data_IF_861185754171
#
_entry.id   IF_861185754171
#
_cell.length_a   1.000
_cell.length_b   1.000
_cell.length_c   1.000
_cell.angle_alpha   90.00
_cell.angle_beta   90.00
_cell.angle_gamma   90.00
#
_symmetry.space_group_name_H-M   'P 1'
#
loop_
_entity.id
_entity.type
_entity.pdbx_description
1 polymer ?
#
# COMPACT_ATOMS: atom_id res chain seq x y z
N UNK A 1 46.14 -24.79 -39.02
CA UNK A 1 45.80 -23.51 -38.54
C UNK A 1 44.37 -23.06 -38.48
N UNK A 2 43.35 -23.80 -38.83
CA UNK A 2 42.07 -23.06 -38.73
C UNK A 2 41.15 -24.14 -37.47
N UNK A 3 41.87 -25.02 -36.78
CA UNK A 3 41.09 -25.49 -35.96
C UNK A 3 41.21 -24.65 -34.22
N UNK A 4 41.88 -23.94 -34.32
CA UNK A 4 41.91 -23.20 -32.87
C UNK A 4 41.17 -22.26 -32.37
N UNK A 5 41.13 -21.45 -33.84
CA UNK A 5 39.86 -20.49 -33.89
C UNK A 5 38.59 -20.86 -33.35
N UNK A 6 37.81 -22.17 -34.01
CA UNK A 6 36.61 -22.07 -34.08
C UNK A 6 36.46 -22.86 -32.69
N UNK A 7 37.11 -23.83 -31.89
CA UNK A 7 37.23 -24.12 -30.18
C UNK A 7 36.82 -22.28 -29.82
N UNK A 8 37.44 -21.70 -30.22
CA UNK A 8 37.52 -20.61 -29.24
C UNK A 8 36.24 -19.44 -29.05
N UNK A 9 35.41 -19.79 -30.54
CA UNK A 9 34.00 -18.96 -30.47
C UNK A 9 33.58 -19.99 -30.14
N UNK A 10 33.26 -21.00 -30.06
CA UNK A 10 32.12 -22.14 -29.44
C UNK A 10 32.37 -22.03 -28.12
N UNK A 11 33.62 -21.64 -27.32
CA UNK A 11 33.59 -21.48 -25.99
C UNK A 11 33.28 -20.59 -25.20
N UNK A 12 33.82 -19.07 -25.87
CA UNK A 12 33.25 -17.77 -25.52
C UNK A 12 31.71 -17.87 -25.88
N UNK A 13 31.09 -18.20 -27.27
CA UNK A 13 29.69 -18.75 -26.91
C UNK A 13 28.75 -19.13 -25.97
N UNK A 14 29.61 -20.21 -25.68
CA UNK A 14 28.88 -20.88 -24.51
C UNK A 14 28.76 -20.38 -22.80
N UNK A 15 30.15 -19.72 -22.73
CA UNK A 15 30.64 -18.89 -21.37
C UNK A 15 29.55 -17.32 -21.65
N UNK A 16 28.93 -17.01 -22.74
CA UNK A 16 28.18 -15.55 -23.29
C UNK A 16 26.38 -16.24 -22.88
N UNK A 17 26.07 -17.66 -22.88
CA UNK A 17 25.45 -18.10 -22.78
C UNK A 17 24.61 -18.27 -21.39
N UNK A 18 25.84 -19.29 -20.84
CA UNK A 18 25.11 -19.01 -19.35
C UNK A 18 25.29 -17.91 -18.30
N UNK A 19 25.78 -16.17 -18.81
CA UNK A 19 25.57 -15.28 -18.06
C UNK A 19 24.09 -14.72 -18.23
N UNK A 20 23.19 -15.18 -18.78
CA UNK A 20 22.10 -14.68 -19.00
C UNK A 20 21.06 -15.71 -17.62
N UNK A 21 21.46 -15.13 -16.87
CA UNK A 21 20.35 -15.76 -15.35
C UNK A 21 19.21 -14.83 -15.48
N UNK A 22 18.61 -15.93 -15.85
CA UNK A 22 17.05 -15.01 -16.24
C UNK A 22 16.20 -14.50 -14.74
N UNK A 23 16.29 -13.46 -14.38
CA UNK A 23 15.92 -13.06 -12.90
C UNK A 23 14.37 -14.10 -12.64
N UNK A 24 14.38 -14.86 -11.49
CA UNK A 24 13.23 -15.01 -11.31
C UNK A 24 12.33 -13.49 -10.49
N UNK A 25 11.40 -13.35 -10.94
CA UNK A 25 10.52 -12.25 -10.35
C UNK A 25 9.92 -12.50 -8.64
N UNK A 26 9.95 -13.52 -8.55
CA UNK A 26 9.12 -14.65 -6.89
C UNK A 26 10.45 -14.23 -6.32
N UNK A 27 11.79 -14.66 -6.27
CA UNK A 27 13.09 -14.84 -6.13
C UNK A 27 13.49 -13.57 -5.59
N UNK A 28 12.72 -12.34 -6.48
CA UNK A 28 12.92 -10.97 -6.12
C UNK A 28 11.60 -10.13 -4.65
N UNK A 29 10.46 -10.47 -5.34
CA UNK A 29 10.12 -10.13 -4.42
C UNK A 29 10.34 -11.30 -3.03
N UNK A 30 10.67 -12.55 -3.06
CA UNK A 30 10.89 -12.69 -1.74
C UNK A 30 12.05 -12.07 -1.24
N UNK A 31 13.21 -11.72 -2.04
CA UNK A 31 14.23 -11.15 -1.23
C UNK A 31 13.63 -9.51 -0.63
N UNK A 32 12.96 -8.89 -1.08
CA UNK A 32 11.87 -7.71 -0.66
C UNK A 32 11.35 -8.17 0.74
N UNK A 33 10.81 -9.33 0.82
CA UNK A 33 10.16 -9.37 2.05
C UNK A 33 10.98 -9.29 3.45
N UNK A 34 11.70 -10.21 2.88
CA UNK A 34 12.75 -10.82 4.00
C UNK A 34 13.65 -9.73 4.38
N UNK A 35 14.08 -8.76 3.39
CA UNK A 35 14.59 -7.12 3.84
C UNK A 35 13.70 -6.74 4.54
N UNK A 36 12.10 -6.76 4.38
CA UNK A 36 11.57 -6.09 5.02
C UNK A 36 10.96 -6.46 6.62
N UNK A 37 10.83 -7.68 6.00
CA UNK A 37 10.90 -8.72 7.68
C UNK A 37 12.15 -8.52 9.05
N UNK A 38 13.00 -8.15 8.37
CA UNK A 38 14.39 -8.52 8.87
C UNK A 38 14.41 -6.78 9.62
N UNK A 39 13.89 -5.70 8.73
CA UNK A 39 13.90 -4.98 9.27
C UNK A 39 13.05 -4.57 10.32
N UNK A 40 11.58 -4.47 10.10
CA UNK A 40 10.51 -4.64 11.30
C UNK A 40 10.82 -5.46 12.19
N UNK A 41 11.14 -6.82 12.73
CA UNK A 41 12.35 -7.61 13.64
C UNK A 41 13.00 -6.72 14.36
N UNK A 42 13.97 -6.09 13.70
CA UNK A 42 14.67 -5.48 14.67
C UNK A 42 14.27 -4.55 14.99
N UNK A 43 13.22 -3.68 14.90
CA UNK A 43 12.12 -2.52 15.63
C UNK A 43 11.42 -2.95 16.97
N UNK A 44 11.12 -4.50 16.70
CA UNK A 44 10.51 -5.18 17.59
C UNK A 44 11.23 -5.46 18.59
N UNK A 45 12.38 -6.10 18.33
CA UNK A 45 13.75 -6.34 19.49
C UNK A 45 14.38 -5.23 20.31
N UNK A 46 14.72 -4.13 19.46
CA UNK A 46 15.25 -3.32 20.18
C UNK A 46 14.66 -2.08 21.00
N UNK A 47 13.43 -1.80 20.81
CA UNK A 47 12.60 -0.58 20.72
C UNK A 47 11.73 -1.30 21.96
N UNK A 48 11.98 -0.48 23.54
CA UNK A 48 11.25 -0.98 24.35
C UNK A 48 9.94 -0.60 24.91
N UNK A 49 9.85 1.09 24.10
CA UNK A 49 8.77 1.69 24.40
C UNK A 49 7.46 1.09 23.17
N UNK A 50 6.31 0.72 23.69
CA UNK A 50 5.23 0.34 22.57
C UNK A 50 4.63 1.55 21.49
N UNK A 51 4.72 2.49 22.08
CA UNK A 51 4.40 4.03 21.18
C UNK A 51 5.71 3.85 19.98
N UNK A 52 6.92 4.38 20.71
CA UNK A 52 8.32 4.07 19.41
C UNK A 52 8.13 3.12 18.77
N UNK A 53 7.85 2.08 19.25
CA UNK A 53 7.57 0.72 18.22
C UNK A 53 6.63 0.97 17.36
N UNK A 54 5.25 1.67 17.47
CA UNK A 54 4.19 1.37 16.11
C UNK A 54 4.79 2.58 15.77
N UNK A 55 5.32 3.49 16.00
CA UNK A 55 5.73 4.91 14.81
C UNK A 55 6.89 4.52 14.32
N UNK A 56 7.90 3.67 14.39
CA UNK A 56 9.34 2.57 13.67
C UNK A 56 8.66 1.53 12.76
N UNK A 57 7.22 1.08 13.12
CA UNK A 57 7.09 0.45 12.08
C UNK A 57 5.83 0.86 11.11
N UNK A 58 5.20 2.08 11.25
CA UNK A 58 4.22 2.87 10.08
C UNK A 58 5.44 3.68 9.42
N UNK A 59 6.80 3.91 10.15
CA UNK A 59 7.78 5.03 9.30
C UNK A 59 8.21 3.96 8.30
N UNK A 60 8.49 2.72 8.93
CA UNK A 60 9.18 1.43 7.53
C UNK A 60 8.26 1.67 6.53
N UNK A 61 6.95 0.73 7.10
CA UNK A 61 6.19 1.10 5.71
C UNK A 61 5.53 2.14 4.80
N UNK A 62 6.10 3.81 5.07
CA UNK A 62 6.17 4.82 4.55
C UNK A 62 7.29 4.57 3.61
N UNK A 63 8.56 4.53 4.28
CA UNK A 63 9.85 4.21 3.33
C UNK A 63 10.07 3.27 2.63
N UNK A 64 9.04 1.91 2.55
CA UNK A 64 9.03 1.23 1.76
C UNK A 64 8.47 1.51 0.90
N UNK A 65 7.06 1.69 0.58
CA UNK A 65 6.06 2.04 -0.14
C UNK A 65 6.95 3.07 -0.87
N UNK A 66 7.26 4.14 0.05
CA UNK A 66 7.81 5.29 -0.95
C UNK A 66 9.23 5.22 -2.08
N UNK A 67 9.96 3.95 -1.64
CA UNK A 67 11.06 3.41 -2.63
C UNK A 67 10.33 2.58 -3.52
N UNK A 68 9.74 2.33 -3.29
CA UNK A 68 8.81 1.60 -4.76
C UNK A 68 7.94 1.75 -6.06
N UNK A 69 6.91 3.05 -4.63
CA UNK A 69 5.58 3.84 -6.16
C UNK A 69 6.65 4.72 -6.62
N UNK A 70 5.71 4.95 -8.11
CA UNK A 70 6.25 6.11 -8.74
C UNK A 70 6.72 7.73 -8.06
N UNK A 71 6.97 8.29 -8.53
CA UNK A 71 7.43 9.56 -7.98
C UNK A 71 6.05 10.70 -7.85
N UNK A 72 4.76 10.12 -8.82
CA UNK A 72 3.81 10.69 -9.04
C UNK A 72 3.07 10.83 -7.41
N UNK A 73 2.76 9.64 -6.51
CA UNK A 73 2.74 9.17 -5.42
C UNK A 73 3.22 9.47 -4.61
N UNK A 74 3.11 10.30 -3.68
CA UNK A 74 3.35 10.55 -1.82
C UNK A 74 2.91 9.25 -1.20
N UNK A 75 3.51 9.37 0.13
CA UNK A 75 3.53 8.55 1.15
C UNK A 75 3.42 9.25 2.56
N UNK A 76 2.55 9.17 2.96
CA UNK A 76 2.69 9.98 4.60
C UNK A 76 1.60 9.84 5.53
N UNK A 77 1.75 10.01 6.92
CA UNK A 77 0.85 9.64 8.01
C UNK A 77 0.20 10.92 7.88
N UNK A 78 -1.16 11.30 7.73
CA UNK A 78 -2.09 12.44 7.53
C UNK A 78 -3.19 11.87 7.85
N UNK A 79 -3.85 13.24 8.34
CA UNK A 79 -5.39 13.39 8.49
C UNK A 79 -6.49 14.07 6.56
N UNK A 80 -6.71 13.24 6.22
CA UNK A 80 -7.72 13.88 5.13
C UNK A 80 -9.02 14.16 5.56
N UNK A 81 -9.24 15.46 4.77
CA UNK A 81 -10.01 16.76 4.99
C UNK A 81 -10.77 16.48 3.64
N UNK A 82 -11.88 17.21 3.72
CA UNK A 82 -13.09 17.53 2.37
C UNK A 82 -13.67 18.93 2.48
N UNK A 83 -14.09 19.42 1.06
CA UNK A 83 -14.07 20.70 0.83
C UNK A 83 -15.29 21.87 1.69
N UNK A 84 -15.84 20.48 2.86
CA UNK A 84 -16.73 21.27 3.76
C UNK A 84 -16.21 21.45 5.32
N UNK A 85 -14.93 20.76 5.10
CA UNK A 85 -14.11 20.93 6.50
C UNK A 85 -14.61 20.19 7.58
N UNK A 86 -14.73 18.50 7.13
CA UNK A 86 -14.80 17.34 8.02
C UNK A 86 -13.71 16.62 7.73
N UNK A 87 -13.09 16.12 8.99
CA UNK A 87 -11.75 15.24 8.67
C UNK A 87 -11.60 14.11 8.95
N UNK A 88 -10.73 12.99 8.50
CA UNK A 88 -11.11 11.50 9.11
C UNK A 88 -10.47 11.89 10.16
N UNK A 89 -10.29 10.42 10.68
CA UNK A 89 -9.14 9.85 11.87
C UNK A 89 -8.04 10.20 10.97
N UNK A 90 -6.64 10.10 12.12
CA UNK A 90 -5.29 9.91 11.65
C UNK A 90 -5.17 8.94 10.59
N UNK A 91 -4.77 8.41 9.62
CA UNK A 91 -4.54 7.25 9.07
C UNK A 91 -2.66 7.39 8.72
N UNK A 92 -2.52 5.84 9.10
CA UNK A 92 -0.76 5.81 9.70
C UNK A 92 0.21 5.84 7.58
N UNK A 93 -0.94 5.80 7.01
CA UNK A 93 -0.11 5.73 5.81
C UNK A 93 -1.65 6.06 5.02
N UNK A 94 -1.30 7.07 3.76
CA UNK A 94 -2.14 7.78 3.05
C UNK A 94 -1.10 8.12 1.52
N UNK A 95 -1.90 7.20 0.84
CA UNK A 95 -1.16 7.47 -0.61
C UNK A 95 -1.88 8.63 -1.51
N UNK A 96 -1.42 9.49 -2.21
CA UNK A 96 -1.95 10.56 -2.54
C UNK A 96 -1.48 11.41 -3.80
N UNK A 97 -1.94 11.89 -4.69
CA UNK A 97 -1.28 12.65 -5.70
C UNK A 97 -0.32 13.91 -5.25
N UNK A 98 0.69 13.41 -5.77
CA UNK A 98 1.50 14.49 -5.48
C UNK A 98 1.74 16.02 -6.82
N UNK A 99 1.15 15.44 -7.90
CA UNK A 99 1.37 16.41 -9.12
C UNK A 99 0.02 17.80 -8.53
N UNK A 100 -1.13 17.11 -8.59
CA UNK A 100 -2.50 17.24 -8.57
C UNK A 100 -3.25 17.96 -7.62
N UNK A 101 -2.47 17.38 -6.81
CA UNK A 101 -2.80 17.81 -5.32
C UNK A 101 -2.52 19.80 -5.12
N UNK A 102 -4.06 20.49 -4.78
CA UNK A 102 -3.70 21.68 -5.06
C UNK A 102 -3.24 22.06 -3.35
N UNK A 103 -3.29 21.77 -2.72
CA UNK A 103 -2.67 21.97 -1.17
C UNK A 103 -2.64 20.93 -0.46
N UNK A 104 -1.47 20.71 0.35
CA UNK A 104 -1.32 20.04 1.52
C UNK A 104 -1.15 20.96 2.64
N UNK A 105 -1.97 20.90 3.78
CA UNK A 105 -1.53 21.81 5.02
C UNK A 105 -0.80 21.18 6.20
N UNK A 106 -0.02 21.80 6.68
CA UNK A 106 0.86 21.12 8.17
C UNK A 106 0.96 22.22 9.22
N UNK A 107 0.06 21.84 10.09
CA UNK A 107 0.13 22.66 11.44
C UNK A 107 0.34 21.58 12.73
N UNK A 108 1.16 22.12 13.62
CA UNK A 108 1.42 21.31 14.84
C UNK A 108 1.84 19.74 15.10
N UNK A 109 2.95 19.51 13.86
CA UNK A 109 2.98 18.03 13.45
C UNK A 109 2.17 16.97 12.77
N UNK A 110 0.60 17.58 12.02
CA UNK A 110 -0.29 17.23 11.38
C UNK A 110 -0.45 17.73 9.84
N UNK A 111 -0.46 16.43 9.07
CA UNK A 111 -0.86 16.94 7.82
C UNK A 111 -1.81 16.78 7.64
N UNK A 112 -2.72 17.79 6.56
CA UNK A 112 -3.91 17.61 5.83
C UNK A 112 -3.90 17.70 4.59
N UNK A 113 -4.15 16.11 4.08
CA UNK A 113 -4.51 15.89 2.58
C UNK A 113 -6.08 16.05 1.75
N UNK A 114 -6.50 16.69 1.18
CA UNK A 114 -8.00 16.73 0.52
C UNK A 114 -8.46 15.15 -0.29
N UNK A 115 -8.85 14.79 0.48
CA UNK A 115 -10.21 13.54 -0.10
C UNK A 115 -9.95 13.58 -1.53
N UNK A 116 -10.21 14.26 -2.36
CA UNK A 116 -10.45 14.28 -3.71
C UNK A 116 -8.74 14.02 -4.01
N UNK A 117 -7.42 14.13 -3.47
CA UNK A 117 -6.09 13.33 -3.77
C UNK A 117 -5.60 12.12 -3.73
N UNK A 118 -6.62 11.73 -2.82
CA UNK A 118 -6.25 10.09 -2.08
C UNK A 118 -6.35 9.31 -2.77
N UNK A 119 -5.39 8.28 -3.07
CA UNK A 119 -5.59 7.11 -3.52
C UNK A 119 -5.98 5.80 -2.86
N UNK A 120 -5.04 6.00 -1.65
CA UNK A 120 -5.33 4.67 -0.71
C UNK A 120 -4.99 5.39 0.97
N UNK A 121 -5.69 4.50 2.01
CA UNK A 121 -4.97 4.61 3.21
C UNK A 121 -5.06 2.85 4.06
N UNK A 122 -4.13 3.31 4.62
CA UNK A 122 -3.66 2.01 5.32
C UNK A 122 -3.66 2.62 7.21
N UNK A 123 -3.79 1.22 7.78
CA UNK A 123 -3.69 1.54 9.21
C UNK A 123 -2.66 0.73 9.20
N UNK A 124 -1.57 0.67 10.20
CA UNK A 124 -0.35 -0.24 10.35
C UNK A 124 -0.60 -0.78 12.14
N UNK A 125 -0.28 -2.13 12.08
CA UNK A 125 -0.12 -2.73 13.38
C UNK A 125 0.98 -3.86 13.61
N UNK A 126 1.41 -4.15 14.41
CA UNK A 126 2.68 -5.17 14.74
C UNK A 126 2.30 -6.38 14.13
N UNK A 127 0.51 -6.60 14.66
CA UNK A 127 -0.19 -7.78 14.70
C UNK A 127 -1.41 -7.66 14.01
N UNK A 128 -2.24 -8.80 13.34
CA UNK A 128 -3.47 -8.53 12.47
C UNK A 128 -4.47 -8.53 13.27
N UNK A 129 -4.39 -9.84 14.59
CA UNK A 129 -5.19 -9.92 15.33
C UNK A 129 -5.49 -8.93 16.39
N UNK A 130 -6.86 -8.55 16.17
CA UNK A 130 -8.17 -7.70 16.90
C UNK A 130 -7.97 -6.32 16.51
N UNK A 131 -7.41 -6.25 15.32
CA UNK A 131 -7.26 -5.03 14.55
C UNK A 131 -7.76 -4.76 13.76
N UNK A 132 -8.63 -5.80 12.79
CA UNK A 132 -8.90 -5.84 11.53
C UNK A 132 -10.24 -4.55 11.42
N UNK A 133 -11.30 -5.06 12.38
CA UNK A 133 -12.36 -3.84 12.81
C UNK A 133 -12.38 -2.60 12.67
N UNK A 134 -10.89 -2.38 13.49
CA UNK A 134 -10.25 -0.76 14.26
C UNK A 134 -10.25 -0.83 12.90
N UNK A 135 -9.02 -1.16 11.69
CA UNK A 135 -8.51 -0.87 10.52
C UNK A 135 -9.68 -0.44 9.69
N UNK A 136 -10.84 -1.38 9.77
CA UNK A 136 -12.08 -1.12 8.65
C UNK A 136 -12.96 0.10 9.55
N UNK A 137 -12.99 0.79 10.43
CA UNK A 137 -13.29 2.35 11.16
C UNK A 137 -12.67 3.26 10.67
N UNK A 138 -11.62 3.53 11.16
CA UNK A 138 -10.67 4.26 10.86
C UNK A 138 -10.97 4.62 8.80
N UNK A 139 -10.84 3.23 7.58
CA UNK A 139 -11.16 3.55 6.35
C UNK A 139 -12.40 4.16 6.06
N UNK A 140 -13.19 3.75 7.01
CA UNK A 140 -14.74 4.40 6.51
C UNK A 140 -14.48 6.17 6.91
N UNK A 141 -13.55 6.23 8.03
CA UNK A 141 -13.62 8.01 8.54
C UNK A 141 -13.06 8.58 6.92
N UNK A 142 -12.49 7.93 6.29
CA UNK A 142 -12.03 8.60 5.60
C UNK A 142 -13.17 8.73 3.85
N UNK A 143 -13.60 7.43 3.69
CA UNK A 143 -14.37 7.11 2.81
C UNK A 143 -15.62 7.80 3.16
N UNK A 144 -16.03 8.20 4.24
CA UNK A 144 -17.37 9.17 4.60
C UNK A 144 -17.17 10.61 3.56
N UNK A 145 -15.98 10.81 3.66
CA UNK A 145 -15.76 12.58 3.48
C UNK A 145 -16.26 12.36 2.11
N UNK A 146 -16.81 14.14 1.97
CA UNK A 146 -17.56 14.48 0.65
C UNK A 146 -16.05 14.97 -0.60
N UNK A 147 -16.10 13.88 -1.49
CA UNK A 147 -15.32 14.50 -2.47
C UNK A 147 -16.16 14.45 -3.80
N UNK A 148 -15.21 15.71 -4.28
CA UNK A 148 -16.40 16.48 -5.57
C UNK A 148 -14.76 16.02 -6.89
N UNK A 149 -15.85 16.30 -8.03
CA UNK A 149 -15.20 16.04 -9.42
C UNK A 149 -15.64 17.60 -10.58
N UNK A 150 -15.09 18.04 -11.20
CA UNK A 150 -15.29 18.85 -11.63
C UNK A 150 -14.96 18.49 -13.55
N UNK A 151 -16.20 19.02 -14.46
CA UNK A 151 -15.46 19.18 -15.63
C UNK A 151 -14.24 19.91 -16.24
N UNK A 152 -13.59 19.91 -16.91
CA UNK A 152 -12.68 20.76 -17.62
C UNK A 152 -12.67 21.03 -18.83
N UNK A 153 -12.07 22.32 -19.02
CA UNK A 153 -12.17 22.22 -20.34
C UNK A 153 -11.08 22.20 -21.19
N UNK A 154 -10.58 21.59 -21.72
CA UNK A 154 -9.19 21.71 -22.22
C UNK A 154 -8.84 21.85 -24.13
N UNK A 155 -8.52 22.27 -24.73
CA UNK A 155 -8.39 22.87 -26.22
C UNK A 155 -9.52 22.72 -26.58
N UNK A 156 -10.53 23.97 -26.09
CA UNK A 156 -11.93 24.36 -26.56
C UNK A 156 -12.86 23.40 -26.89
N UNK A 157 -12.30 21.89 -25.90
CA UNK A 157 -13.26 21.02 -25.67
C UNK A 157 -13.79 20.65 -24.22
N UNK A 158 -14.95 20.81 -24.16
CA UNK A 158 -15.30 20.60 -22.92
C UNK A 158 -15.30 19.19 -21.94
N UNK A 159 -14.52 18.52 -21.26
CA UNK A 159 -14.50 16.98 -20.57
C UNK A 159 -15.46 17.20 -19.51
N UNK A 160 -16.45 16.21 -19.45
CA UNK A 160 -17.13 15.75 -18.53
C UNK A 160 -16.57 15.79 -16.78
N UNK A 161 -17.17 16.23 -15.84
CA UNK A 161 -16.53 15.30 -14.81
C UNK A 161 -16.11 13.83 -14.39
N UNK A 162 -15.26 13.31 -14.27
CA UNK A 162 -14.75 12.13 -14.20
C UNK A 162 -15.68 11.57 -13.28
N UNK A 163 -15.70 10.06 -12.92
CA UNK A 163 -16.19 9.54 -11.77
C UNK A 163 -15.40 9.20 -10.48
N UNK A 164 -15.88 9.79 -9.39
CA UNK A 164 -14.96 9.20 -8.50
C UNK A 164 -14.36 7.83 -7.86
N UNK A 165 -13.31 7.41 -8.04
CA UNK A 165 -12.97 6.32 -8.18
C UNK A 165 -12.76 6.16 -6.29
N UNK A 166 -13.30 4.96 -6.18
CA UNK A 166 -12.97 4.14 -4.24
C UNK A 166 -11.57 4.62 -3.90
N UNK A 167 -11.81 5.29 -2.69
CA UNK A 167 -10.57 4.99 -2.21
C UNK A 167 -10.58 3.51 -1.92
N UNK A 168 -9.13 3.04 -2.24
CA UNK A 168 -8.39 1.96 -1.41
C UNK A 168 -8.48 2.10 -0.09
N UNK A 169 -8.78 0.87 0.95
CA UNK A 169 -8.39 0.45 2.31
C UNK A 169 -8.02 -0.44 2.53
N UNK A 170 -7.18 -0.68 3.45
CA UNK A 170 -6.33 -2.05 3.64
C UNK A 170 -5.73 -1.56 5.07
N UNK A 171 -5.02 -2.72 5.27
CA UNK A 171 -4.09 -3.20 6.76
C UNK A 171 -2.66 -3.82 6.57
N UNK A 172 -1.54 -2.81 7.02
CA UNK A 172 -1.04 -3.38 6.84
C UNK A 172 0.40 -3.63 8.07
N UNK A 173 0.68 -4.98 8.51
CA UNK A 173 0.87 -5.56 9.55
C UNK A 173 2.70 -6.49 9.73
N UNK A 174 3.34 -7.08 10.55
CA UNK A 174 4.52 -7.29 10.18
C UNK A 174 3.78 -8.63 10.67
N UNK A 175 3.13 -9.55 11.49
CA UNK A 175 2.52 -11.02 11.66
C UNK A 175 1.16 -10.79 12.26
N UNK A 176 0.91 -12.28 12.10
CA UNK A 176 -0.09 -12.69 12.52
C UNK A 176 -0.33 -13.94 13.09
N UNK A 177 -0.80 -13.56 14.71
CA UNK A 177 -0.90 -13.98 15.69
C UNK A 177 -2.62 -15.24 15.49
N UNK A 178 -2.88 -15.38 14.56
CA UNK A 178 -4.23 -16.14 14.14
C UNK A 178 -3.91 -17.42 13.65
N UNK A 179 -4.51 -18.54 14.64
CA UNK A 179 -3.65 -19.92 13.94
C UNK A 179 -4.22 -20.34 12.65
N UNK A 180 -4.58 -19.47 11.91
CA UNK A 180 -4.58 -19.97 10.24
C UNK A 180 -5.27 -18.79 9.63
N UNK A 181 -4.69 -19.08 8.48
CA UNK A 181 -5.39 -17.52 7.19
C UNK A 181 -7.31 -17.66 7.04
N UNK A 182 -7.45 -18.87 7.39
CA UNK A 182 -8.86 -18.54 6.98
C UNK A 182 -9.62 -17.89 8.22
N UNK A 183 -8.83 -17.54 9.70
CA UNK A 183 -9.41 -16.98 10.38
C UNK A 183 -9.63 -15.66 9.87
N UNK A 184 -8.84 -14.99 9.43
CA UNK A 184 -8.33 -13.74 8.67
C UNK A 184 -9.38 -13.52 7.96
N UNK A 185 -9.51 -14.57 6.50
CA UNK A 185 -10.77 -14.30 5.60
C UNK A 185 -12.21 -14.30 6.35
N UNK A 186 -12.41 -14.85 7.78
CA UNK A 186 -14.01 -15.25 7.99
C UNK A 186 -13.84 -13.34 8.66
N UNK A 187 -12.85 -13.07 9.34
CA UNK A 187 -13.03 -11.23 10.01
C UNK A 187 -13.28 -10.20 8.55
N UNK A 188 -12.41 -10.60 7.56
CA UNK A 188 -12.86 -9.44 6.48
C UNK A 188 -14.23 -9.68 6.38
N UNK A 189 -14.80 -11.00 5.80
CA UNK A 189 -16.09 -11.13 5.30
C UNK A 189 -17.13 -10.12 6.13
N UNK A 190 -17.17 -10.30 7.53
CA UNK A 190 -17.88 -9.38 8.15
C UNK A 190 -18.07 -8.03 7.59
N UNK A 191 -17.22 -7.25 7.25
CA UNK A 191 -17.14 -6.37 7.38
C UNK A 191 -17.62 -6.04 5.76
N UNK A 192 -18.25 -4.83 6.28
CA UNK A 192 -19.62 -4.55 4.70
C UNK A 192 -19.52 -2.98 4.15
N UNK A 193 -19.49 -2.01 3.39
CA UNK A 193 -19.78 -1.23 2.83
C UNK A 193 -18.44 -0.11 2.76
N UNK A 194 -18.85 0.75 3.19
CA UNK A 194 -17.39 1.77 3.50
C UNK A 194 -16.41 0.84 4.39
N UNK A 195 -16.72 0.16 5.30
CA UNK A 195 -15.39 -0.87 6.20
C UNK A 195 -14.82 -1.97 5.60
N UNK A 196 -15.31 -2.12 4.47
CA UNK A 196 -14.20 -2.98 3.27
C UNK A 196 -13.10 -3.02 3.40
N UNK A 197 -11.82 -3.49 3.37
CA UNK A 197 -10.88 -3.53 3.22
C UNK A 197 -10.69 -3.92 2.54
N UNK A 198 -9.65 -3.76 1.02
CA UNK A 198 -9.69 -3.76 -0.29
C UNK A 198 -8.39 -4.61 -0.24
N UNK A 199 -7.26 -4.32 0.20
CA UNK A 199 -6.10 -5.08 0.18
C UNK A 199 -5.49 -4.74 1.43
N UNK A 200 -4.29 -5.92 1.88
CA UNK A 200 -3.33 -6.13 3.07
C UNK A 200 -2.24 -6.60 3.00
N UNK A 201 -1.30 -6.48 3.44
CA UNK A 201 -0.45 -7.64 3.61
C UNK A 201 0.06 -7.91 4.94
N UNK A 202 0.28 -8.90 5.35
CA UNK A 202 0.97 -9.67 6.57
C UNK A 202 2.30 -10.04 6.66
N UNK A 203 3.32 -9.53 6.84
CA UNK A 203 4.42 -9.30 6.22
C UNK A 203 5.44 -10.63 6.18
N UNK A 204 4.83 -11.40 7.49
CA UNK A 204 5.20 -12.96 7.65
C UNK A 204 4.44 -13.65 7.22
N UNK A 205 3.29 -13.78 6.69
CA UNK A 205 1.85 -14.97 6.39
C UNK A 205 1.96 -14.56 4.54
N UNK A 206 1.92 -14.01 4.52
CA UNK A 206 1.04 -13.27 2.97
C UNK A 206 -0.07 -11.87 2.76
N UNK A 207 -0.38 -12.03 1.86
CA UNK A 207 -1.35 -10.59 1.31
C UNK A 207 -2.76 -11.21 1.30
N UNK A 208 -3.70 -10.58 0.96
CA UNK A 208 -4.75 -10.23 0.39
C UNK A 208 -5.46 -9.18 0.09
N UNK A 209 -6.64 -9.91 -0.84
CA UNK A 209 -7.25 -8.06 -1.76
C UNK A 209 -8.90 -8.80 -2.35
N UNK A 210 -9.64 -8.07 -2.45
CA UNK A 210 -11.27 -8.00 -2.70
C UNK A 210 -11.43 -7.89 -4.38
N UNK A 211 -11.31 -9.18 -4.79
CA UNK A 211 -12.00 -8.79 -6.18
C UNK A 211 -13.45 -8.58 -5.88
N UNK A 212 -13.88 -7.55 -6.79
CA UNK A 212 -15.31 -6.92 -6.84
C UNK A 212 -15.86 -7.83 -7.98
N UNK A 213 -15.46 -8.38 -9.12
CA UNK A 213 -15.94 -9.20 -9.89
C UNK A 213 -16.50 -10.40 -9.85
N UNK A 214 -16.06 -10.55 -8.47
CA UNK A 214 -16.79 -12.20 -8.22
C UNK A 214 -17.35 -11.97 -7.08
N UNK A 215 -18.20 -10.84 -6.46
CA UNK A 215 -18.96 -10.66 -5.57
C UNK A 215 -19.81 -9.75 -5.82
N UNK A 216 -21.10 -10.03 -6.38
CA UNK A 216 -21.98 -9.72 -6.56
C UNK A 216 -22.99 -10.93 -5.92
N UNK A 217 -23.46 -11.01 -4.16
CA UNK A 217 -24.73 -12.06 -4.48
C UNK A 217 -25.95 -10.84 -4.26
N UNK A 218 -26.11 -11.80 -5.45
CA UNK A 218 -27.73 -11.08 -5.84
C UNK A 218 -29.04 -11.17 -4.47
N UNK A 219 -29.55 -10.60 -4.33
CA UNK A 219 -30.21 -10.40 -3.35
C UNK A 219 -30.97 -8.95 -2.87
#
# INVERSE_FOLDING_TARGET
NGLCAHNFYCYMNNQLLEYKKMIDLRDLFHGLQNQMLASLNVNREFIEHPGSKGDATEQHWIEFLRTYLPDRYKVDKAIVIDSTGNVSEQMDVVIYDAIYTPFIFKQDGFMYIPAESVYAVFEVKQDVKGYIEYAAQKVESVRTLKRTSIGMVASGKTAAARPLTKIIGGILTTTSSYSGNDTVKVQLRKLKGLQTLDLGCLCDTGSFYVDYNETEPEG
#
